data_IF_264219927208
#
_entry.id   IF_264219927208
#
_cell.length_a   1.000
_cell.length_b   1.000
_cell.length_c   1.000
_cell.angle_alpha   90.00
_cell.angle_beta   90.00
_cell.angle_gamma   90.00
#
_symmetry.space_group_name_H-M   'P 1'
#
loop_
_entity.id
_entity.type
_entity.pdbx_description
1 polymer ?
#
# COMPACT_ATOMS: atom_id res chain seq x y z
N UNK A 1 22.85 -2.89 -21.61
CA UNK A 1 22.94 -2.74 -20.33
C UNK A 1 23.23 -1.38 -20.72
N UNK A 2 22.41 -0.14 -19.82
CA UNK A 2 22.93 1.31 -19.74
C UNK A 2 23.81 1.80 -19.25
N UNK A 3 25.09 1.24 -18.81
CA UNK A 3 26.30 1.39 -18.35
C UNK A 3 25.96 1.97 -16.88
N UNK A 4 26.25 2.73 -16.14
CA UNK A 4 26.64 2.45 -14.49
C UNK A 4 26.32 4.49 -14.19
N UNK A 5 25.62 4.67 -15.27
CA UNK A 5 25.10 6.28 -14.86
C UNK A 5 24.32 6.56 -14.62
N UNK A 6 24.15 7.55 -14.03
CA UNK A 6 22.91 8.23 -13.64
C UNK A 6 21.46 8.46 -14.90
N UNK A 7 20.30 7.82 -14.39
CA UNK A 7 19.65 8.02 -15.54
C UNK A 7 18.86 9.31 -15.32
N UNK A 8 19.04 10.38 -16.00
CA UNK A 8 18.38 11.47 -15.67
C UNK A 8 16.86 11.73 -16.67
N UNK A 9 15.52 11.85 -15.49
CA UNK A 9 14.53 11.95 -16.50
C UNK A 9 14.11 13.37 -16.63
N UNK A 10 13.57 14.07 -17.78
CA UNK A 10 13.63 14.80 -17.81
C UNK A 10 12.27 15.36 -18.93
N UNK A 11 11.75 16.82 -18.94
CA UNK A 11 10.37 17.09 -19.58
C UNK A 11 9.35 16.29 -19.49
N UNK A 12 8.44 16.49 -20.22
CA UNK A 12 6.97 15.80 -20.09
C UNK A 12 6.75 14.57 -21.14
N UNK A 13 6.38 13.68 -20.79
CA UNK A 13 6.14 12.57 -21.13
C UNK A 13 7.53 11.27 -21.33
N UNK A 14 7.67 11.51 -20.20
CA UNK A 14 8.73 9.83 -19.96
C UNK A 14 7.87 8.59 -19.62
N UNK A 15 8.36 7.91 -20.76
CA UNK A 15 7.82 6.22 -20.27
C UNK A 15 9.16 5.52 -20.52
N UNK A 16 8.82 4.33 -19.38
CA UNK A 16 9.96 3.41 -19.23
C UNK A 16 8.91 1.83 -19.12
N UNK A 17 8.93 1.54 -20.37
CA UNK A 17 8.87 -0.06 -20.81
C UNK A 17 9.41 -0.52 -21.24
N UNK A 18 9.19 -2.09 -20.75
CA UNK A 18 10.39 -3.07 -21.53
C UNK A 18 10.12 -4.31 -21.84
N UNK A 19 10.36 -4.67 -22.61
CA UNK A 19 9.64 -6.19 -23.76
C UNK A 19 10.25 -7.43 -23.35
N UNK A 20 10.98 -7.43 -22.25
CA UNK A 20 11.42 -8.70 -21.17
C UNK A 20 10.80 -8.38 -19.87
N UNK A 21 11.33 -8.73 -18.65
CA UNK A 21 12.15 -8.72 -17.59
C UNK A 21 12.86 -8.12 -17.44
N UNK A 22 12.99 -6.88 -16.81
CA UNK A 22 14.35 -5.87 -16.95
C UNK A 22 14.72 -5.41 -15.39
N UNK A 23 16.41 -5.83 -14.92
CA UNK A 23 17.24 -5.34 -14.08
C UNK A 23 17.53 -4.29 -14.22
N UNK A 24 17.72 -3.00 -13.66
CA UNK A 24 18.49 -1.58 -13.63
C UNK A 24 18.77 -1.20 -12.45
N UNK A 25 20.56 -1.18 -12.37
CA UNK A 25 21.06 -0.90 -11.31
C UNK A 25 21.36 0.74 -11.61
N UNK A 26 21.15 1.35 -12.07
CA UNK A 26 21.64 2.35 -12.68
C UNK A 26 20.51 3.91 -11.74
N UNK A 27 21.43 4.23 -11.38
CA UNK A 27 20.56 5.55 -9.94
C UNK A 27 19.78 6.73 -11.28
N UNK A 28 18.73 7.08 -10.38
CA UNK A 28 17.32 7.46 -11.46
C UNK A 28 17.58 8.74 -10.90
N UNK A 29 17.23 9.94 -11.72
CA UNK A 29 17.04 11.17 -10.95
C UNK A 29 15.63 11.99 -11.79
N UNK A 30 14.68 11.66 -10.81
CA UNK A 30 14.01 12.85 -11.64
C UNK A 30 13.44 14.14 -10.99
N UNK A 31 13.55 14.97 -12.97
CA UNK A 31 13.67 16.44 -12.93
C UNK A 31 12.09 16.09 -13.69
N UNK A 32 11.79 15.32 -14.32
CA UNK A 32 10.32 15.21 -14.64
C UNK A 32 9.75 13.98 -14.44
N UNK A 33 8.64 13.89 -14.12
CA UNK A 33 7.84 12.70 -14.11
C UNK A 33 7.89 11.64 -14.94
N UNK A 34 8.25 10.50 -14.11
CA UNK A 34 8.06 8.84 -15.17
C UNK A 34 7.44 7.95 -14.89
N UNK A 35 6.95 7.48 -16.33
CA UNK A 35 5.92 6.43 -15.65
C UNK A 35 6.11 5.24 -16.47
N UNK A 36 6.15 4.31 -15.42
CA UNK A 36 6.47 2.82 -15.73
C UNK A 36 4.90 2.37 -15.79
N UNK A 37 5.18 2.25 -17.29
CA UNK A 37 3.47 1.18 -17.84
C UNK A 37 3.98 -0.18 -18.91
N UNK A 38 5.10 -0.73 -18.91
CA UNK A 38 5.23 -1.61 -19.24
C UNK A 38 4.54 -3.11 -18.52
N UNK A 39 4.19 -3.79 -19.81
CA UNK A 39 3.92 -5.37 -19.61
C UNK A 39 4.43 -6.79 -18.96
N UNK A 40 6.27 -6.37 -19.04
CA UNK A 40 6.82 -7.05 -18.13
C UNK A 40 7.52 -6.54 -16.71
N UNK A 41 7.97 -7.21 -16.03
CA UNK A 41 7.88 -7.18 -14.72
C UNK A 41 9.71 -6.07 -14.94
N UNK A 42 9.70 -5.26 -14.21
CA UNK A 42 10.94 -4.07 -14.25
C UNK A 42 11.55 -3.69 -12.47
N UNK A 43 12.30 -4.02 -12.25
CA UNK A 43 13.43 -4.10 -10.99
C UNK A 43 14.14 -3.19 -11.14
N UNK A 44 14.05 -2.08 -10.13
CA UNK A 44 15.36 -0.64 -10.06
C UNK A 44 15.69 -0.90 -8.28
N UNK A 45 16.70 -1.36 -9.06
CA UNK A 45 18.40 -1.27 -8.01
C UNK A 45 18.76 -0.14 -7.33
N UNK A 46 18.87 0.95 -8.48
CA UNK A 46 19.02 2.29 -7.95
C UNK A 46 18.74 2.83 -7.30
N UNK A 47 19.25 3.84 -6.70
CA UNK A 47 18.04 4.83 -5.72
C UNK A 47 17.47 5.66 -6.59
N UNK A 48 16.24 6.48 -6.31
CA UNK A 48 15.48 7.00 -6.88
C UNK A 48 15.99 8.96 -6.69
N UNK A 49 15.89 10.11 -7.16
CA UNK A 49 16.05 10.94 -6.12
C UNK A 49 15.25 11.71 -7.22
N UNK A 50 15.05 13.07 -6.56
CA UNK A 50 14.35 14.56 -7.14
C UNK A 50 12.85 14.39 -6.94
N UNK A 51 12.22 15.78 -7.25
CA UNK A 51 10.98 15.98 -6.86
C UNK A 51 10.06 15.80 -7.45
N UNK A 52 9.63 15.07 -8.59
CA UNK A 52 8.98 14.45 -9.51
C UNK A 52 8.20 12.98 -9.05
N UNK A 53 7.44 13.02 -9.86
CA UNK A 53 6.64 11.38 -9.63
C UNK A 53 7.26 10.96 -9.75
N UNK A 54 7.04 9.55 -9.57
CA UNK A 54 7.02 8.01 -9.92
C UNK A 54 5.52 7.51 -10.42
N UNK A 55 5.14 7.18 -11.68
CA UNK A 55 3.92 6.75 -11.67
C UNK A 55 3.76 5.21 -12.21
N UNK A 56 3.52 4.69 -11.56
CA UNK A 56 3.25 2.77 -11.87
C UNK A 56 1.89 2.75 -12.56
N UNK A 57 2.18 2.49 -13.66
CA UNK A 57 1.09 1.92 -14.58
C UNK A 57 0.79 0.58 -15.07
N UNK A 58 0.23 0.27 -16.05
CA UNK A 58 0.53 -1.49 -16.38
C UNK A 58 0.05 -2.28 -15.48
N UNK A 59 0.20 -3.89 -16.30
CA UNK A 59 -0.24 -4.35 -15.25
C UNK A 59 0.93 -5.76 -14.93
N UNK A 60 1.88 -4.98 -15.18
CA UNK A 60 3.40 -5.70 -14.25
C UNK A 60 3.70 -5.30 -13.77
N UNK A 61 4.91 -6.21 -12.32
CA UNK A 61 5.37 -5.27 -11.29
C UNK A 61 6.45 -4.50 -11.77
N UNK A 62 6.20 -3.95 -11.12
CA UNK A 62 7.28 -2.45 -10.29
C UNK A 62 8.23 -3.05 -8.98
N UNK A 63 9.39 -3.39 -9.50
CA UNK A 63 10.26 -3.80 -7.83
C UNK A 63 11.10 -2.69 -7.42
N UNK A 64 10.80 -2.00 -6.41
CA UNK A 64 11.72 -1.17 -5.59
C UNK A 64 12.71 -1.49 -4.39
N UNK A 65 13.97 -1.87 -4.91
CA UNK A 65 15.00 -2.14 -3.67
C UNK A 65 15.60 -1.26 -3.16
N UNK A 66 16.00 -0.03 -3.59
CA UNK A 66 17.02 0.67 -3.42
C UNK A 66 16.26 1.83 -2.00
N UNK A 67 17.04 2.23 -1.08
CA UNK A 67 16.57 3.59 -0.39
C UNK A 67 16.51 4.80 -1.21
N UNK A 68 15.16 5.00 -1.35
CA UNK A 68 15.04 6.05 -2.30
C UNK A 68 14.93 7.58 -1.72
N UNK A 69 15.22 8.74 -2.00
CA UNK A 69 15.25 9.95 -1.38
C UNK A 69 14.27 11.20 -2.22
N UNK A 70 13.45 10.37 -3.17
CA UNK A 70 12.85 10.76 -4.29
C UNK A 70 11.40 11.78 -3.41
N UNK A 71 11.09 13.38 -3.57
CA UNK A 71 10.07 13.84 -2.88
C UNK A 71 8.50 14.03 -3.29
N UNK A 72 8.76 14.18 -4.68
CA UNK A 72 7.36 13.79 -5.33
C UNK A 72 6.55 12.83 -4.82
N UNK A 73 7.03 11.41 -4.69
CA UNK A 73 6.11 10.35 -4.31
C UNK A 73 6.26 9.38 -5.50
N UNK A 74 4.70 8.32 -5.12
CA UNK A 74 4.72 7.20 -6.43
C UNK A 74 3.09 7.38 -6.51
N UNK A 75 2.70 7.15 -7.10
CA UNK A 75 1.20 7.09 -8.14
C UNK A 75 1.64 5.11 -8.53
N UNK A 76 0.16 5.04 -7.79
CA UNK A 76 -0.07 3.62 -7.98
C UNK A 76 -1.36 3.89 -9.03
N UNK A 77 -0.80 3.79 -10.10
CA UNK A 77 -2.03 3.81 -11.24
C UNK A 77 -2.56 2.21 -12.09
N UNK A 78 -2.08 1.52 -11.60
CA UNK A 78 -2.31 0.27 -11.78
C UNK A 78 -1.19 -0.78 -11.86
N UNK A 79 -1.30 -2.10 -11.76
CA UNK A 79 -0.80 -3.65 -11.48
C UNK A 79 -0.27 -3.57 -10.03
N UNK A 80 1.14 -4.11 -10.04
CA UNK A 80 2.02 -4.62 -8.72
C UNK A 80 2.83 -3.25 -8.51
N UNK A 81 2.98 -2.94 -7.33
CA UNK A 81 4.23 -2.21 -6.90
C UNK A 81 5.19 -3.57 -5.74
N UNK A 82 5.57 -3.53 -6.00
CA UNK A 82 7.02 -4.87 -4.79
C UNK A 82 8.40 -3.85 -4.18
N UNK A 83 7.93 -3.64 -2.62
CA UNK A 83 9.33 -2.54 -2.09
C UNK A 83 10.30 -3.95 -1.32
N UNK A 84 11.49 -3.81 -1.75
CA UNK A 84 12.15 -4.45 -0.90
C UNK A 84 13.04 -3.36 0.04
N UNK A 85 12.83 -2.83 0.24
CA UNK A 85 13.59 -1.82 1.13
C UNK A 85 12.08 -0.60 2.50
N UNK A 86 12.41 -0.14 3.32
CA UNK A 86 11.71 0.42 3.84
C UNK A 86 11.64 2.13 3.44
N UNK A 87 12.64 2.68 2.64
CA UNK A 87 12.52 3.90 2.03
C UNK A 87 12.35 3.68 0.69
N UNK A 88 11.75 2.67 -0.06
CA UNK A 88 11.28 2.64 -1.38
C UNK A 88 10.50 3.40 -1.81
N UNK A 89 10.09 3.97 -1.28
CA UNK A 89 8.55 4.87 -1.53
C UNK A 89 9.25 6.50 -1.72
N UNK A 90 10.60 6.78 -1.11
CA UNK A 90 11.07 8.07 -1.28
C UNK A 90 10.24 9.02 0.20
N UNK A 91 10.77 10.18 0.42
CA UNK A 91 9.92 10.56 1.57
C UNK A 91 8.53 11.02 0.50
N UNK A 92 7.74 11.61 -0.37
CA UNK A 92 6.69 11.83 -1.03
C UNK A 92 5.52 10.53 -0.34
N UNK A 93 4.42 10.80 -0.67
CA UNK A 93 3.00 10.24 -0.25
C UNK A 93 3.02 8.77 -1.57
N UNK A 94 2.41 7.93 -0.98
CA UNK A 94 1.92 6.70 -2.21
C UNK A 94 0.43 7.23 -2.34
N UNK A 95 -0.06 7.42 -3.52
CA UNK A 95 -1.01 8.09 -4.19
C UNK A 95 -1.69 6.89 -5.10
N UNK A 96 -2.31 6.17 -4.67
CA UNK A 96 -3.50 5.66 -5.09
C UNK A 96 -4.38 5.94 -6.37
N UNK A 97 -4.66 5.93 -7.41
CA UNK A 97 -4.84 6.40 -8.22
C UNK A 97 -6.29 5.65 -8.64
N UNK A 98 -7.27 6.57 -8.94
CA UNK A 98 -8.93 5.34 -9.71
C UNK A 98 -8.25 4.29 -10.30
N UNK A 99 -7.47 3.49 -10.95
CA UNK A 99 -7.38 2.40 -11.60
C UNK A 99 -6.99 1.69 -10.24
N UNK A 100 -6.41 2.11 -8.96
CA UNK A 100 -5.49 1.40 -7.82
C UNK A 100 -4.62 0.40 -8.04
N UNK A 101 -4.29 -0.98 -8.01
CA UNK A 101 -2.94 -1.53 -7.91
C UNK A 101 -2.79 -2.53 -6.27
N UNK A 102 -1.68 -3.03 -6.96
CA UNK A 102 -1.75 -4.00 -5.03
C UNK A 102 0.00 -3.90 -5.19
N UNK A 103 0.25 -3.61 -3.46
CA UNK A 103 1.34 -3.13 -2.79
C UNK A 103 1.98 -4.63 -2.15
N UNK A 104 2.92 -5.63 -2.31
CA UNK A 104 3.50 -6.07 -1.70
C UNK A 104 5.11 -6.02 -1.01
N UNK A 105 5.82 -6.39 -0.11
CA UNK A 105 7.15 -6.49 0.19
C UNK A 105 7.97 -7.37 0.31
N UNK A 106 9.10 -7.78 0.16
CA UNK A 106 9.56 -8.67 -0.10
C UNK A 106 10.25 -9.05 1.28
N UNK A 107 10.02 -8.76 2.31
CA UNK A 107 10.69 -8.64 3.99
C UNK A 107 9.63 -8.18 4.67
N UNK A 108 9.57 -8.04 5.90
CA UNK A 108 8.32 -7.62 6.54
C UNK A 108 9.36 -5.93 6.89
N UNK A 109 8.27 -5.04 6.50
CA UNK A 109 8.89 -3.62 6.49
C UNK A 109 7.74 -2.75 7.40
N UNK A 110 8.50 -1.68 7.49
CA UNK A 110 7.51 -0.22 8.05
C UNK A 110 7.41 1.12 7.22
N UNK A 111 6.72 1.41 6.28
CA UNK A 111 6.62 2.80 5.82
C UNK A 111 5.80 4.20 6.45
N UNK A 112 6.75 4.79 6.55
CA UNK A 112 6.45 6.24 7.56
C UNK A 112 5.59 6.97 5.95
N UNK A 113 5.68 6.89 5.05
CA UNK A 113 4.96 7.58 3.80
C UNK A 113 2.88 7.78 3.81
N UNK A 114 2.91 8.84 3.75
CA UNK A 114 1.71 8.76 3.92
C UNK A 114 0.66 8.67 2.49
N UNK A 115 -0.46 7.44 2.83
CA UNK A 115 -1.15 6.83 1.54
C UNK A 115 -2.58 7.84 1.34
N UNK A 116 -2.45 8.18 0.14
CA UNK A 116 -3.43 9.03 -0.25
C UNK A 116 -4.27 7.77 -1.43
N UNK A 117 -5.58 7.86 -0.78
CA UNK A 117 -6.32 6.88 -1.66
C UNK A 117 -7.09 7.18 -3.07
N UNK A 118 -7.10 8.36 -2.80
CA UNK A 118 -8.02 9.30 -4.04
C UNK A 118 -9.80 8.22 -4.07
N UNK A 119 -9.81 7.52 -5.17
CA UNK A 119 -11.20 7.07 -5.49
C UNK A 119 -10.20 5.37 -5.91
N UNK A 120 -9.06 5.18 -5.84
CA UNK A 120 -8.44 3.97 -6.03
C UNK A 120 -9.10 2.85 -4.81
N UNK A 121 -8.64 1.79 -5.25
CA UNK A 121 -8.34 0.68 -4.66
C UNK A 121 -6.97 0.14 -4.21
N UNK A 122 -6.49 0.25 -2.78
CA UNK A 122 -5.32 -0.54 -2.82
C UNK A 122 -5.42 -1.88 -1.98
N UNK A 123 -4.70 -2.87 -2.92
CA UNK A 123 -4.85 -3.91 -2.60
C UNK A 123 -3.59 -4.78 -1.82
N UNK A 124 -3.28 -5.24 -0.78
CA UNK A 124 -2.57 -5.38 0.21
C UNK A 124 -2.34 -7.05 -0.19
N UNK A 125 -1.49 -7.27 -0.44
CA UNK A 125 -1.32 -8.79 -0.85
C UNK A 125 -0.59 -9.40 -1.06
N UNK A 126 0.35 -8.96 -0.39
CA UNK A 126 1.64 -9.75 0.34
C UNK A 126 1.75 -10.79 1.55
N UNK A 127 1.98 -11.86 1.34
CA UNK A 127 2.84 -12.78 2.55
C UNK A 127 3.40 -11.85 3.26
N UNK A 128 3.88 -11.17 3.58
CA UNK A 128 5.14 -10.58 5.12
C UNK A 128 4.21 -8.96 5.56
N UNK A 129 4.45 -9.25 6.66
CA UNK A 129 4.15 -8.05 8.10
C UNK A 129 4.23 -6.64 6.95
N UNK A 130 3.22 -5.54 7.19
CA UNK A 130 3.60 -4.48 6.40
C UNK A 130 2.73 -3.61 7.71
N UNK A 131 3.72 -2.60 8.40
CA UNK A 131 3.50 -1.51 8.88
C UNK A 131 3.02 0.18 8.22
N UNK A 132 1.98 0.57 8.45
CA UNK A 132 1.59 1.89 7.99
C UNK A 132 1.71 2.70 8.80
N UNK A 133 2.62 3.65 8.91
CA UNK A 133 2.68 4.83 10.59
C UNK A 133 1.90 6.26 9.70
N UNK A 134 2.24 6.42 8.13
CA UNK A 134 1.70 7.80 8.06
C UNK A 134 0.05 7.01 7.84
N UNK A 135 -0.66 8.61 7.63
CA UNK A 135 -1.89 8.63 7.30
C UNK A 135 -2.69 8.28 6.40
N UNK A 136 -3.52 6.92 5.88
CA UNK A 136 -4.39 6.83 4.91
C UNK A 136 -5.50 7.98 4.74
N UNK A 137 -5.50 8.61 3.86
CA UNK A 137 -6.70 9.89 3.07
C UNK A 137 -7.48 9.12 1.67
N UNK A 138 -8.68 9.67 1.76
CA UNK A 138 -9.30 9.73 0.57
C UNK A 138 -10.63 8.95 0.37
N UNK A 139 -11.38 9.12 -0.66
CA UNK A 139 -12.53 7.96 -1.11
C UNK A 139 -12.76 6.95 -1.03
N UNK A 140 -11.14 6.49 -1.58
CA UNK A 140 -11.14 5.19 -1.99
C UNK A 140 -10.87 4.10 -0.60
N UNK A 141 -10.90 2.89 -0.83
CA UNK A 141 -10.41 1.60 -0.15
C UNK A 141 -9.15 0.47 -0.09
N UNK A 142 -9.28 0.31 0.79
CA UNK A 142 -8.26 -1.04 1.29
C UNK A 142 -8.86 -2.18 0.83
N UNK A 143 -8.30 -3.14 0.34
CA UNK A 143 -8.43 -4.34 0.65
C UNK A 143 -7.42 -5.57 1.18
N UNK A 144 -7.30 -6.17 2.40
CA UNK A 144 -6.23 -6.54 2.52
C UNK A 144 -6.51 -8.18 2.61
N UNK A 145 -5.97 -8.76 1.44
CA UNK A 145 -5.56 -9.84 0.55
C UNK A 145 -4.83 -11.09 0.58
N UNK A 146 -3.84 -10.32 1.29
CA UNK A 146 -2.19 -11.08 1.67
C UNK A 146 -2.25 -12.41 2.85
N UNK A 147 -1.53 -12.87 3.22
CA UNK A 147 -1.26 -13.59 4.50
C UNK A 147 -1.11 -12.83 5.51
N UNK A 148 0.28 -12.14 5.45
CA UNK A 148 0.74 -10.84 6.17
C UNK A 148 -0.01 -10.36 7.35
N UNK A 149 0.60 -9.61 8.30
CA UNK A 149 0.06 -8.97 8.94
C UNK A 149 0.09 -7.26 8.42
N UNK A 150 -1.38 -6.53 8.17
CA UNK A 150 -1.27 -5.34 8.33
C UNK A 150 -1.44 -4.76 9.58
N UNK A 151 -0.57 -3.58 9.37
CA UNK A 151 -0.58 -3.24 10.87
C UNK A 151 -1.05 -1.37 10.35
N UNK A 152 -1.94 -0.92 11.07
CA UNK A 152 -2.31 0.25 11.15
C UNK A 152 -2.30 1.38 11.94
N UNK A 153 -1.48 2.28 12.45
CA UNK A 153 -0.71 2.92 13.59
C UNK A 153 -1.53 4.35 13.88
N UNK A 154 -1.41 4.82 12.61
CA UNK A 154 -2.30 6.47 12.01
C UNK A 154 -3.43 6.62 12.68
N UNK A 155 -4.09 7.79 12.86
CA UNK A 155 -5.62 8.20 13.18
C UNK A 155 -5.41 8.52 11.55
N UNK A 156 -6.19 7.81 10.64
CA UNK A 156 -6.97 7.23 9.17
C UNK A 156 -8.31 8.39 8.92
N UNK A 157 -8.20 8.88 7.46
CA UNK A 157 -9.55 9.96 7.41
C UNK A 157 -10.03 9.18 6.12
N UNK A 158 -9.32 8.24 5.81
CA UNK A 158 -9.95 7.07 4.25
C UNK A 158 -11.51 6.53 4.63
N UNK A 159 -12.64 6.97 3.34
CA UNK A 159 -14.11 6.79 3.67
C UNK A 159 -14.42 5.47 3.04
N UNK A 160 -13.41 4.90 1.93
CA UNK A 160 -14.08 3.87 1.18
C UNK A 160 -14.36 3.03 2.02
N UNK A 161 -13.42 2.53 3.29
CA UNK A 161 -13.54 1.28 4.16
C UNK A 161 -12.49 0.15 3.61
N UNK A 162 -12.68 -0.28 4.48
CA UNK A 162 -11.32 -2.06 4.52
C UNK A 162 -12.04 -2.98 4.05
N UNK A 163 -11.69 -4.00 3.33
CA UNK A 163 -11.79 -5.08 3.37
C UNK A 163 -11.07 -6.39 3.35
N UNK A 164 -11.73 -7.00 4.79
CA UNK A 164 -10.81 -7.98 5.34
C UNK A 164 -11.21 -9.26 4.58
N UNK A 165 -9.89 -9.85 3.92
CA UNK A 165 -10.21 -11.01 2.86
C UNK A 165 -9.17 -12.09 3.13
N UNK A 166 -8.38 -11.68 3.29
CA UNK A 166 -7.32 -13.05 4.34
C UNK A 166 -6.07 -12.24 5.37
N UNK A 167 -5.60 -12.51 5.96
CA UNK A 167 -4.57 -13.06 6.62
C UNK A 167 -4.63 -12.05 8.21
N UNK A 168 -4.32 -11.29 8.83
CA UNK A 168 -4.81 -10.02 10.23
C UNK A 168 -4.02 -8.66 10.08
N UNK A 169 -5.12 -8.09 10.57
CA UNK A 169 -5.18 -6.58 10.64
C UNK A 169 -5.74 -6.39 11.79
N UNK A 170 -4.23 -5.44 12.17
CA UNK A 170 -3.60 -5.24 13.44
C UNK A 170 -4.01 -3.62 13.75
N UNK A 171 -4.85 -3.03 14.67
CA UNK A 171 -5.09 -1.93 14.97
C UNK A 171 -4.55 -1.01 16.09
N UNK A 172 -3.37 -0.13 15.75
CA UNK A 172 -2.77 0.99 16.72
C UNK A 172 -3.46 2.22 17.35
N UNK A 173 -5.16 2.66 16.70
CA UNK A 173 -5.55 3.59 16.84
C UNK A 173 -7.31 3.68 16.58
N UNK A 174 -7.57 4.38 17.58
CA UNK A 174 -9.31 4.13 17.60
C UNK A 174 -9.77 4.82 15.59
N UNK A 175 -9.34 5.54 15.35
CA UNK A 175 -9.64 6.11 14.05
C UNK A 175 -8.45 5.16 12.93
N UNK A 176 -8.08 4.19 13.11
CA UNK A 176 -6.90 3.02 12.26
C UNK A 176 -7.76 3.21 10.83
N UNK A 177 -8.98 2.25 11.03
CA UNK A 177 -9.71 2.42 9.76
C UNK A 177 -10.16 3.51 9.25
N UNK A 178 -9.96 4.99 9.40
CA UNK A 178 -11.24 6.33 9.28
C UNK A 178 -12.50 5.77 9.37
N UNK A 179 -13.42 6.62 8.56
CA UNK A 179 -14.51 5.97 8.70
C UNK A 179 -15.63 5.61 7.89
N UNK A 180 -14.91 4.33 7.31
CA UNK A 180 -15.47 3.64 5.92
C UNK A 180 -15.74 2.25 7.20
N UNK A 181 -16.93 1.41 5.86
CA UNK A 181 -17.05 -0.26 6.55
C UNK A 181 -15.79 -0.90 6.71
N UNK A 182 -15.81 -1.83 8.20
CA UNK A 182 -15.21 -2.78 7.87
C UNK A 182 -15.50 -3.91 7.66
N UNK A 183 -15.34 -4.77 6.36
CA UNK A 183 -15.94 -5.83 5.69
C UNK A 183 -15.16 -7.30 5.93
N UNK A 184 -15.36 -8.19 6.73
CA UNK A 184 -15.17 -9.42 7.07
C UNK A 184 -15.71 -10.65 5.61
N UNK A 185 -14.80 -10.59 4.18
CA UNK A 185 -14.91 -11.23 3.73
C UNK A 185 -14.76 -12.57 3.59
N UNK A 186 -14.12 -13.13 3.99
CA UNK A 186 -13.59 -14.71 4.22
C UNK A 186 -13.51 -15.31 5.59
N UNK A 187 -13.67 -16.61 5.74
CA UNK A 187 -13.14 -17.11 6.89
C UNK A 187 -11.92 -17.46 7.29
N UNK A 188 -11.29 -16.97 8.31
CA UNK A 188 -9.87 -17.29 8.33
C UNK A 188 -9.37 -15.87 8.48
N UNK A 189 -9.52 -14.82 8.48
CA UNK A 189 -9.25 -13.86 8.59
C UNK A 189 -9.06 -13.57 10.46
N UNK A 190 -8.29 -12.40 10.91
CA UNK A 190 -8.17 -11.98 12.56
C UNK A 190 -8.08 -10.66 12.26
N UNK A 191 -8.84 -10.23 13.02
CA UNK A 191 -8.57 -8.85 13.95
C UNK A 191 -8.23 -8.36 15.08
N UNK A 192 -7.42 -7.88 15.35
CA UNK A 192 -6.76 -7.39 16.65
C UNK A 192 -6.49 -5.91 17.01
N UNK A 193 -6.07 -5.90 18.27
CA UNK A 193 -5.73 -4.13 18.57
C UNK A 193 -4.55 -4.71 19.64
N UNK A 194 -3.78 -3.47 19.40
CA UNK A 194 -2.19 -3.63 20.40
C UNK A 194 -2.74 -2.56 21.61
N UNK A 195 -3.30 -1.75 21.99
CA UNK A 195 -4.05 -1.28 23.15
C UNK A 195 -5.57 -1.24 23.62
N UNK A 196 -6.28 -0.97 24.30
CA UNK A 196 -7.88 -1.16 24.32
C UNK A 196 -8.11 0.07 23.46
N UNK A 197 -8.81 -0.32 22.39
CA UNK A 197 -9.68 0.73 21.46
C UNK A 197 -11.30 0.50 21.36
N UNK A 198 -11.78 1.48 20.67
CA UNK A 198 -12.92 1.91 20.56
C UNK A 198 -13.09 2.11 18.95
N UNK A 199 -14.12 1.07 17.90
CA UNK A 199 -13.60 1.11 16.55
C UNK A 199 -15.45 2.03 16.35
N UNK A 200 -15.26 2.68 15.95
CA UNK A 200 -17.13 3.32 15.48
C UNK A 200 -17.26 2.86 14.04
N UNK A 201 -16.67 2.30 13.13
CA UNK A 201 -16.84 1.69 11.70
C UNK A 201 -18.19 0.74 12.27
N UNK A 202 -18.95 1.00 11.14
CA UNK A 202 -19.80 -0.40 10.99
C UNK A 202 -18.90 -1.64 10.46
N UNK A 203 -19.38 -2.36 10.90
CA UNK A 203 -18.27 -3.97 10.36
C UNK A 203 -19.97 -4.99 10.02
N UNK A 204 -19.56 -5.53 8.67
CA UNK A 204 -20.11 -6.16 7.42
C UNK A 204 -19.72 -7.22 7.92
N UNK A 205 -20.17 -8.23 8.59
CA UNK A 205 -20.12 -10.04 8.94
C UNK A 205 -20.08 -11.44 7.62
N UNK A 206 -19.53 -11.03 6.22
CA UNK A 206 -19.94 -11.96 5.22
C UNK A 206 -19.10 -13.19 5.60
N UNK A 207 -17.73 -13.57 6.58
CA UNK A 207 -17.85 -14.57 7.38
C UNK A 207 -17.53 -13.89 9.15
N UNK A 208 -17.33 -15.07 9.79
CA UNK A 208 -17.19 -15.23 11.13
C UNK A 208 -15.89 -14.30 11.93
N UNK A 209 -16.08 -13.61 12.27
CA UNK A 209 -14.98 -12.52 12.98
C UNK A 209 -14.40 -12.95 14.11
N UNK A 210 -12.93 -13.63 13.81
CA UNK A 210 -11.96 -13.65 14.67
C UNK A 210 -11.12 -12.69 15.28
N UNK A 211 -11.25 -12.49 16.32
CA UNK A 211 -10.74 -11.09 17.28
C UNK A 211 -9.37 -12.15 17.79
N UNK A 212 -7.79 -11.66 17.29
CA UNK A 212 -7.10 -12.57 17.67
C UNK A 212 -6.71 -12.78 18.95
N UNK A 213 -6.33 -14.03 19.75
CA UNK A 213 -5.77 -13.66 20.91
C UNK A 213 -4.92 -13.42 21.69
N UNK A 214 -4.42 -12.56 21.15
CA UNK A 214 -3.29 -11.76 21.54
C UNK A 214 -3.95 -9.99 21.41
N UNK A 215 -4.73 -9.73 21.04
CA UNK A 215 -5.79 -8.61 21.57
C UNK A 215 -6.05 -8.25 22.15
N UNK A 216 -5.80 -6.53 22.85
CA UNK A 216 -6.52 -5.89 23.79
C UNK A 216 -7.74 -5.79 23.68
N UNK A 217 -8.37 -4.85 24.98
CA UNK A 217 -9.62 -4.71 24.88
C UNK A 217 -10.33 -3.85 23.66
N UNK A 218 -11.23 -4.16 22.90
CA UNK A 218 -11.92 -4.10 21.59
C UNK A 218 -13.43 -3.80 21.65
N UNK A 219 -13.72 -2.47 22.21
CA UNK A 219 -15.42 -2.09 21.90
C UNK A 219 -15.80 -1.79 20.37
N UNK A 220 -16.36 -2.53 20.17
CA UNK A 220 -17.29 -2.20 18.87
C UNK A 220 -18.19 -1.46 19.10
N UNK A 221 -18.54 -0.18 18.60
CA UNK A 221 -19.61 0.84 18.56
C UNK A 221 -20.60 1.18 17.51
N UNK A 222 -20.13 0.64 16.34
CA UNK A 222 -20.69 0.91 14.75
C UNK A 222 -21.58 -0.46 15.13
N UNK A 223 -22.57 -0.25 13.67
CA UNK A 223 -23.42 -1.24 13.67
C UNK A 223 -22.70 -2.50 13.06
N UNK A 224 -23.46 -3.12 13.56
CA UNK A 224 -22.85 -5.01 13.17
C UNK A 224 -23.92 -5.36 12.43
N UNK A 225 -23.63 -5.76 10.92
CA UNK A 225 -24.47 -6.78 10.59
C UNK A 225 -23.66 -7.69 9.58
N UNK A 226 -24.92 -8.74 9.22
CA UNK A 226 -24.31 -9.99 8.58
C UNK A 226 -24.59 -11.80 9.00
N UNK A 227 -24.13 -12.28 7.97
CA UNK A 227 -24.67 -14.04 8.69
C UNK A 227 -23.11 -14.15 9.49
N UNK A 228 -22.26 -13.98 9.39
CA UNK A 228 -20.93 -14.42 10.04
C UNK A 228 -21.70 -14.08 11.79
N UNK A 229 -20.73 -14.71 12.86
CA UNK A 229 -20.78 -14.63 13.80
C UNK A 229 -19.84 -14.23 14.73
#
# INVERSE_FOLDING_TARGET
ALGSGTLTVRGMLNRLGTTTALTLNNPIELIGDLVVDGHHDLTLNGAISGEEYLNKQGEATLRLNAANRHEGGVMLSGGKLLLGNSAALGSGSLMVMEKGGSLETTTALTLNNEVKLWEGKLDLSGSEDLTLEGELLGSGMITKSGTGVLTLNAANHYEGGTLLSNGKLLLGNNAALGSGVLQIAKHGTSLATRRALTLNNNIELNADLNVAESSQDMTLNGVLKGKGK
#
